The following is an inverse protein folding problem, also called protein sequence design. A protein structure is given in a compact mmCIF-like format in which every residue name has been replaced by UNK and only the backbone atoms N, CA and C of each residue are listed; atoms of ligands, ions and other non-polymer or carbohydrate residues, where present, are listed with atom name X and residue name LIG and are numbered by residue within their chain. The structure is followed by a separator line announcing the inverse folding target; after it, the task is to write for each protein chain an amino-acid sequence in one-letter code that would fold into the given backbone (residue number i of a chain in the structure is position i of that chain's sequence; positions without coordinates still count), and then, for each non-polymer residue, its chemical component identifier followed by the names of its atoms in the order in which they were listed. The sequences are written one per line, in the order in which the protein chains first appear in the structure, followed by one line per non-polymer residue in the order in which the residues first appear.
data_IF_286471004271
#
_entry.id   IF_286471004271
#
_cell.length_a   1.000
_cell.length_b   1.000
_cell.length_c   1.000
_cell.angle_alpha   90.00
_cell.angle_beta   90.00
_cell.angle_gamma   90.00
#
_symmetry.space_group_name_H-M   'P 1'
#
loop_
_entity.id
_entity.type
_entity.pdbx_description
1 polymer ?
#
# COMPACT_ATOMS: atom_id res chain seq x y z
N UNK A 1 -5.92 9.65 -22.89
CA UNK A 1 -5.00 10.80 -22.37
C UNK A 1 -4.65 10.76 -21.08
N UNK A 2 -3.84 11.53 -20.56
CA UNK A 2 -3.11 11.81 -19.26
C UNK A 2 -4.41 12.10 -18.44
N UNK A 3 -5.30 13.11 -18.56
CA UNK A 3 -6.49 13.26 -18.01
C UNK A 3 -7.31 12.24 -17.46
N UNK A 4 -7.62 11.94 -18.23
CA UNK A 4 -8.23 10.70 -18.33
C UNK A 4 -8.00 9.54 -17.39
N UNK A 5 -6.66 9.44 -17.32
CA UNK A 5 -6.45 8.20 -16.35
C UNK A 5 -6.08 9.07 -14.97
N UNK A 6 -5.96 9.96 -14.61
CA UNK A 6 -6.22 10.76 -13.67
C UNK A 6 -7.58 10.52 -13.06
N UNK A 7 -8.51 11.09 -13.91
CA UNK A 7 -9.64 11.00 -13.51
C UNK A 7 -10.22 9.03 -13.39
N UNK A 8 -9.72 8.45 -13.82
CA UNK A 8 -9.71 7.19 -13.13
C UNK A 8 -9.23 6.77 -12.08
N UNK A 9 -7.90 7.22 -11.82
CA UNK A 9 -7.51 6.96 -10.29
C UNK A 9 -8.28 7.93 -9.46
N UNK A 10 -8.73 9.31 -9.74
CA UNK A 10 -9.24 9.91 -8.79
C UNK A 10 -10.49 9.07 -8.22
N UNK A 11 -11.46 8.38 -8.93
CA UNK A 11 -12.33 7.77 -8.93
C UNK A 11 -12.12 6.15 -8.37
N UNK A 12 -11.01 5.56 -8.05
CA UNK A 12 -10.95 4.36 -7.52
C UNK A 12 -10.10 5.17 -6.38
N UNK A 13 -9.34 6.21 -5.95
CA UNK A 13 -9.50 6.86 -4.70
C UNK A 13 -10.55 6.87 -4.26
N UNK A 14 -11.84 7.68 -4.58
CA UNK A 14 -12.53 7.95 -3.70
C UNK A 14 -13.67 6.43 -3.39
N UNK A 15 -13.28 5.39 -4.22
CA UNK A 15 -13.92 3.95 -4.21
C UNK A 15 -13.18 3.50 -3.14
N UNK A 16 -11.94 3.42 -3.09
CA UNK A 16 -11.39 3.23 -1.81
C UNK A 16 -11.52 3.63 -0.50
N UNK A 17 -11.75 4.57 -0.26
CA UNK A 17 -12.18 5.40 0.65
C UNK A 17 -13.61 4.51 1.45
N UNK A 18 -14.36 4.55 0.30
CA UNK A 18 -15.53 3.90 0.30
C UNK A 18 -15.84 2.74 0.90
N UNK A 19 -14.86 1.81 -0.08
CA UNK A 19 -14.27 0.78 0.44
C UNK A 19 -14.22 -0.10 1.55
N UNK A 20 -14.82 -1.42 2.14
CA UNK A 20 -14.70 -1.36 3.40
C UNK A 20 -13.50 -2.57 3.60
N UNK A 21 -12.30 -1.93 3.16
CA UNK A 21 -11.03 -2.52 3.22
C UNK A 21 -10.72 -2.69 4.98
N UNK A 22 -11.47 -1.44 5.63
CA UNK A 22 -11.50 -1.26 7.35
C UNK A 22 -11.94 -1.83 7.85
N UNK A 23 -12.90 -3.24 7.36
CA UNK A 23 -14.05 -3.68 7.42
C UNK A 23 -13.25 -5.45 7.42
N UNK A 24 -12.38 -5.31 6.80
CA UNK A 24 -11.84 -6.87 6.57
C UNK A 24 -10.86 -7.16 7.59
N UNK A 25 -11.00 -8.35 8.79
CA UNK A 25 -10.34 -8.90 9.70
C UNK A 25 -9.27 -9.79 9.35
N UNK A 26 -7.95 -9.70 9.56
CA UNK A 26 -6.85 -10.49 9.11
C UNK A 26 -6.64 -10.86 10.19
N UNK A 27 -5.81 -12.15 10.09
CA UNK A 27 -4.79 -13.02 10.96
C UNK A 27 -4.36 -12.31 12.07
N UNK A 28 -2.88 -11.70 11.39
CA UNK A 28 -2.28 -10.59 11.90
C UNK A 28 -2.41 -9.41 11.66
N UNK A 29 -2.42 -8.31 12.82
CA UNK A 29 -2.52 -7.23 12.32
C UNK A 29 -1.52 -6.12 11.82
N UNK A 30 -1.61 -5.08 10.88
CA UNK A 30 -0.93 -4.63 10.36
C UNK A 30 0.41 -3.92 10.98
N UNK A 31 -0.02 -3.30 12.42
CA UNK A 31 1.52 -2.56 13.05
C UNK A 31 2.73 -4.24 13.07
N UNK A 32 1.47 -5.07 13.69
CA UNK A 32 2.79 -6.38 13.93
C UNK A 32 3.33 -6.89 12.23
N UNK A 33 2.77 -7.39 11.24
CA UNK A 33 3.55 -7.26 9.79
C UNK A 33 4.60 -6.00 9.37
N UNK A 34 3.81 -4.74 9.27
CA UNK A 34 4.72 -3.71 9.25
C UNK A 34 6.14 -3.85 10.22
N UNK A 35 5.90 -4.22 11.48
CA UNK A 35 6.98 -4.59 11.98
C UNK A 35 7.92 -5.41 11.89
N UNK A 36 7.88 -6.68 11.41
CA UNK A 36 8.84 -7.68 10.87
C UNK A 36 9.03 -7.36 9.49
N UNK A 37 8.44 -6.59 8.89
CA UNK A 37 9.07 -6.17 7.75
C UNK A 37 10.14 -5.38 7.82
N UNK A 38 9.87 -3.96 8.57
CA UNK A 38 11.10 -3.19 8.94
C UNK A 38 12.07 -3.64 9.68
N UNK A 39 11.45 -4.70 10.16
CA UNK A 39 13.36 -5.56 11.38
C UNK A 39 14.01 -6.40 10.09
N UNK A 40 13.19 -7.19 9.35
CA UNK A 40 13.59 -8.32 8.02
C UNK A 40 14.45 -7.36 7.30
N UNK A 41 13.66 -5.61 7.32
CA UNK A 41 14.70 -4.84 5.70
C UNK A 41 13.71 -5.24 4.58
N UNK A 42 12.76 -6.13 4.86
CA UNK A 42 12.24 -6.38 3.88
C UNK A 42 10.67 -7.09 3.78
N UNK A 43 10.14 -6.91 3.04
CA UNK A 43 8.19 -7.63 2.50
C UNK A 43 8.19 -8.82 2.11
N UNK A 44 7.43 -9.35 1.94
CA UNK A 44 7.36 -10.30 1.27
C UNK A 44 5.75 -10.47 0.23
N UNK A 45 5.40 -11.63 -0.50
CA UNK A 45 4.40 -11.14 -1.02
C UNK A 45 4.38 -10.38 -2.26
N UNK A 46 5.43 -10.48 -2.58
CA UNK A 46 5.54 -9.14 -4.09
C UNK A 46 5.37 -7.77 -3.70
N UNK A 47 5.77 -6.73 -2.42
CA UNK A 47 5.79 -5.93 -1.66
C UNK A 47 7.42 -5.64 -1.92
N UNK A 48 7.58 -4.84 -1.86
CA UNK A 48 8.91 -4.04 -1.59
C UNK A 48 8.87 -2.55 -0.52
N UNK A 49 8.93 -2.26 0.46
CA UNK A 49 9.27 -1.32 1.26
C UNK A 49 9.99 -0.04 0.68
N UNK A 50 9.78 0.85 0.67
CA UNK A 50 10.07 2.35 0.23
C UNK A 50 10.53 2.96 1.23
N UNK A 51 10.75 4.14 0.75
CA UNK A 51 11.90 5.26 1.54
C UNK A 51 11.28 6.07 2.64
N UNK A 52 10.13 5.95 2.89
CA UNK A 52 9.09 6.44 3.55
C UNK A 52 8.56 6.09 5.07
N UNK A 53 8.25 6.34 6.07
CA UNK A 53 7.77 5.27 7.25
C UNK A 53 7.78 6.10 8.51
N UNK A 54 6.65 6.19 9.19
CA UNK A 54 6.21 6.79 10.92
C UNK A 54 6.12 5.58 11.39
N UNK A 55 6.92 6.14 12.69
CA UNK A 55 6.74 4.97 14.17
C UNK A 55 6.67 6.00 14.93
N UNK A 56 5.61 5.30 16.08
CA UNK A 56 5.33 6.21 17.15
C UNK A 56 5.45 5.33 18.38
N UNK A 57 5.78 6.22 19.29
CA UNK A 57 6.02 5.62 20.93
C UNK A 57 4.60 5.08 21.73
N UNK A 58 4.55 3.95 21.91
CA UNK A 58 3.38 3.03 22.41
C UNK A 58 3.20 4.51 23.86
N UNK A 59 4.21 5.04 24.28
CA UNK A 59 3.59 6.14 25.69
C UNK A 59 3.43 7.00 25.60
N UNK A 60 3.98 7.52 24.48
CA UNK A 60 3.62 9.06 24.02
C UNK A 60 3.29 9.16 22.50
N UNK A 61 2.34 9.44 22.18
CA UNK A 61 1.98 9.59 20.59
C UNK A 61 2.35 10.58 19.89
N UNK A 62 2.76 11.38 20.50
CA UNK A 62 3.62 12.70 20.14
C UNK A 62 5.03 12.78 19.98
N UNK A 63 5.43 11.28 20.23
CA UNK A 63 6.90 10.66 19.88
C UNK A 63 7.20 10.13 18.88
N UNK A 64 6.84 10.98 17.75
CA UNK A 64 6.81 10.28 16.28
C UNK A 64 8.32 10.82 15.75
N UNK A 65 8.52 9.32 14.76
CA UNK A 65 9.91 9.48 13.91
C UNK A 65 9.43 9.62 12.56
N UNK A 66 9.46 10.21 11.92
CA UNK A 66 9.23 10.32 9.85
C UNK A 66 10.60 10.16 9.24
N UNK A 67 10.38 9.35 8.72
CA UNK A 67 11.44 9.02 7.52
C UNK A 67 10.82 9.27 6.30
N UNK A 68 11.51 10.26 5.46
CA UNK A 68 11.19 10.42 4.23
C UNK A 68 12.31 10.60 3.14
N UNK A 69 11.62 10.07 2.09
CA UNK A 69 13.06 9.61 1.07
C UNK A 69 13.99 9.24 1.97
N UNK A 70 14.36 8.18 2.58
CA UNK A 70 15.51 8.01 3.34
C UNK A 70 15.30 5.99 3.54
N UNK A 71 16.52 5.99 3.18
CA UNK A 71 16.54 4.26 3.19
C UNK A 71 16.51 3.39 4.66
N UNK A 72 15.21 2.87 4.47
CA UNK A 72 14.81 2.14 5.88
C UNK A 72 15.09 0.89 6.17
N UNK A 73 16.68 0.48 5.42
CA UNK A 73 17.84 -0.75 5.83
C UNK A 73 18.39 -0.53 7.16
N UNK A 74 18.41 0.82 7.43
CA UNK A 74 19.64 1.12 8.06
C UNK A 74 18.92 0.72 9.38
N UNK A 75 20.64 1.25 10.48
CA UNK A 75 20.41 0.78 11.90
C UNK A 75 19.72 1.85 12.70
N UNK A 76 19.04 2.94 11.92
CA UNK A 76 18.66 3.92 12.50
C UNK A 76 16.84 3.39 13.02
N UNK A 77 16.29 2.20 11.94
CA UNK A 77 15.10 1.72 11.70
C UNK A 77 14.95 1.14 13.03
N UNK A 78 16.40 -0.01 12.98
CA UNK A 78 15.92 -0.84 13.89
C UNK A 78 16.33 -0.34 15.57
N UNK A 79 17.21 0.50 15.53
CA UNK A 79 17.18 1.37 17.55
C UNK A 79 15.64 1.75 17.56
N UNK A 80 14.73 2.50 16.71
CA UNK A 80 13.66 2.84 17.04
C UNK A 80 12.63 1.48 17.55
N UNK A 81 13.19 0.43 16.66
CA UNK A 81 12.06 -0.72 16.72
C UNK A 81 12.34 -1.50 17.89
N UNK A 82 13.71 -1.35 18.15
CA UNK A 82 13.95 -2.18 19.45
C UNK A 82 13.82 -0.99 20.97
N UNK A 83 13.90 0.48 20.47
CA UNK A 83 12.95 1.40 21.60
C UNK A 83 11.52 1.35 21.50
N UNK A 84 10.88 -0.02 21.39
CA UNK A 84 9.72 -0.20 21.48
C UNK A 84 8.51 0.82 20.64
N UNK A 85 9.09 1.40 19.85
CA UNK A 85 8.20 2.23 18.71
C UNK A 85 7.61 1.31 17.80
N UNK A 86 6.23 1.79 16.95
CA UNK A 86 5.93 0.94 16.51
C UNK A 86 5.13 1.69 15.62
N UNK A 87 5.60 1.13 14.00
CA UNK A 87 5.25 1.83 12.81
C UNK A 87 3.72 1.97 12.65
N UNK A 88 3.35 2.90 12.10
CA UNK A 88 1.72 3.75 11.86
C UNK A 88 1.78 3.64 10.25
N UNK A 89 2.67 4.15 9.50
CA UNK A 89 2.43 4.07 8.39
C UNK A 89 3.94 3.51 7.80
N UNK A 90 3.84 2.55 6.39
CA UNK A 90 5.19 2.48 5.68
C UNK A 90 4.79 2.69 4.37
N UNK A 91 5.02 3.12 3.24
CA UNK A 91 5.42 3.32 1.91
C UNK A 91 6.03 2.00 1.16
N UNK A 92 5.05 1.44 0.24
CA UNK A 92 5.37 0.29 -0.19
C UNK A 92 4.71 -0.13 -1.65
N UNK A 93 5.86 -0.48 -2.33
CA UNK A 93 5.16 -0.30 -3.65
C UNK A 93 4.84 -2.47 -4.19
N UNK A 94 4.02 -2.66 -4.79
CA UNK A 94 3.33 -4.23 -5.24
C UNK A 94 3.75 -4.05 -6.72
N UNK A 95 4.65 -5.45 -7.14
CA UNK A 95 5.28 -5.84 -7.79
C UNK A 95 5.72 -5.09 -9.24
N UNK A 96 6.18 -3.59 -8.58
CA UNK A 96 6.94 -2.57 -9.56
C UNK A 96 5.76 -2.14 -9.83
N UNK A 97 4.28 -2.38 -10.01
CA UNK A 97 3.15 -1.91 -10.58
C UNK A 97 2.36 -0.72 -9.69
N UNK A 98 2.35 -0.86 -8.12
CA UNK A 98 1.74 0.10 -7.97
C UNK A 98 2.39 0.44 -6.23
N UNK A 99 2.13 2.01 -6.43
CA UNK A 99 2.49 2.45 -4.54
C UNK A 99 2.11 2.72 -4.13
N UNK A 100 1.61 2.83 -2.35
CA UNK A 100 0.64 3.11 -1.67
C UNK A 100 1.34 3.67 -0.50
N UNK A 101 0.82 3.54 0.61
CA UNK A 101 1.08 3.67 2.05
C UNK A 101 0.02 3.17 3.12
N UNK A 102 0.66 2.15 3.31
CA UNK A 102 -0.51 1.39 4.58
C UNK A 102 -0.33 1.83 6.04
N UNK A 103 -1.29 2.03 6.29
CA UNK A 103 -0.98 2.61 7.88
C UNK A 103 -1.80 1.34 8.57
N UNK A 104 -1.31 1.49 10.16
CA UNK A 104 -1.55 0.87 11.25
C UNK A 104 -3.36 0.68 11.49
N UNK A 105 -4.23 1.40 10.84
CA UNK A 105 -5.70 0.99 10.90
C UNK A 105 -6.28 0.34 9.58
N UNK A 106 -5.35 -0.31 8.96
CA UNK A 106 -5.48 -0.98 7.59
C UNK A 106 -6.07 -0.22 6.08
N UNK A 107 -5.61 1.12 6.34
CA UNK A 107 -5.84 2.10 5.41
C UNK A 107 -4.85 1.83 4.19
N UNK A 108 -5.68 2.74 2.91
CA UNK A 108 -4.77 2.28 1.78
C UNK A 108 -4.50 4.01 1.53
N UNK A 109 -3.43 4.54 1.46
CA UNK A 109 -3.16 6.11 0.97
C UNK A 109 -2.47 6.33 -0.15
N UNK A 110 -2.11 7.69 -0.76
CA UNK A 110 -1.43 7.70 -2.26
C UNK A 110 -1.34 6.97 -3.13
N UNK A 111 -2.67 6.13 -3.05
CA UNK A 111 -2.69 5.21 -4.32
C UNK A 111 -1.96 5.48 -5.65
N UNK A 112 -0.94 4.55 -6.18
CA UNK A 112 -0.47 5.37 -7.75
C UNK A 112 -0.14 4.10 -8.33
N UNK A 113 -0.58 4.49 -9.90
CA UNK A 113 -0.34 3.56 -10.84
C UNK A 113 1.06 3.73 -11.43
N UNK A 114 1.96 3.14 -11.54
CA UNK A 114 3.27 3.30 -12.31
C UNK A 114 3.14 3.24 -13.61
N UNK A 115 4.13 4.05 -13.99
CA UNK A 115 3.73 4.25 -15.98
C UNK A 115 3.68 2.85 -16.96
N UNK A 116 3.90 1.70 -16.27
CA UNK A 116 4.04 0.90 -16.80
C UNK A 116 2.47 0.39 -17.14
N UNK A 117 1.61 0.43 -16.11
CA UNK A 117 0.17 0.30 -16.11
C UNK A 117 -0.28 1.02 -16.85
N UNK A 118 0.12 2.87 -16.77
CA UNK A 118 -0.54 3.51 -17.58
C UNK A 118 -0.37 3.32 -19.22
N UNK A 119 0.84 2.63 -19.14
CA UNK A 119 0.98 2.30 -20.51
C UNK A 119 0.62 1.29 -21.38
N UNK A 120 0.19 0.22 -20.20
CA UNK A 120 -0.50 -0.95 -20.82
C UNK A 120 -1.93 -0.16 -21.22
N UNK A 121 -2.94 0.54 -20.43
CA UNK A 121 -4.05 0.93 -20.86
C UNK A 121 -3.98 1.54 -22.11
N UNK A 122 -2.94 2.26 -22.16
CA UNK A 122 -2.91 3.15 -23.40
C UNK A 122 -3.01 2.00 -24.99
N UNK A 123 -2.01 1.32 -24.53
CA UNK A 123 -1.84 0.29 -25.84
C UNK A 123 -3.04 -0.90 -26.31
N UNK A 124 -3.70 -0.83 -25.29
CA UNK A 124 -5.13 -1.72 -25.24
C UNK A 124 -6.33 -0.63 -25.84
N UNK A 125 -6.15 0.82 -25.97
CA UNK A 125 -7.25 0.90 -26.17
C UNK A 125 -7.17 1.50 -27.53
N UNK A 126 -8.08 0.63 -28.62
CA UNK A 126 -8.40 1.17 -30.04
C UNK A 126 -9.78 2.75 -30.25
N UNK A 127 -10.16 2.90 -29.05
CA UNK A 127 -10.97 4.73 -29.35
C UNK A 127 -11.05 5.09 -28.03
N UNK A 128 -11.18 6.07 -27.80
CA UNK A 128 -11.46 7.22 -26.76
C UNK A 128 -12.51 7.01 -25.65
N UNK A 129 -13.48 5.57 -26.29
CA UNK A 129 -14.41 5.21 -25.29
C UNK A 129 -14.20 4.21 -24.65
N UNK A 130 -13.47 3.21 -25.69
CA UNK A 130 -13.08 2.04 -25.33
C UNK A 130 -11.87 2.10 -24.00
N UNK A 131 -10.69 3.45 -24.08
CA UNK A 131 -9.93 3.46 -23.67
C UNK A 131 -10.10 3.58 -22.01
N UNK A 132 -11.26 4.58 -21.34
CA UNK A 132 -11.82 4.63 -20.03
C UNK A 132 -12.54 3.52 -19.59
N UNK A 133 -12.89 2.68 -20.32
CA UNK A 133 -13.02 0.85 -20.08
C UNK A 133 -11.97 0.17 -19.73
N UNK A 134 -11.50 0.18 -20.53
CA UNK A 134 -9.72 -0.99 -20.67
C UNK A 134 -9.13 -0.22 -19.26
N UNK A 135 -8.57 1.02 -19.04
CA UNK A 135 -8.26 2.06 -17.96
C UNK A 135 -8.89 1.28 -16.76
N UNK A 136 -10.24 1.77 -16.98
CA UNK A 136 -10.37 0.88 -15.40
C UNK A 136 -10.60 -0.60 -15.00
N UNK A 137 -10.59 -1.31 -16.37
CA UNK A 137 -10.63 -2.95 -16.02
C UNK A 137 -9.08 -3.44 -15.63
N UNK A 138 -8.02 -2.57 -16.38
CA UNK A 138 -6.38 -2.82 -15.35
C UNK A 138 -6.54 -2.26 -14.09
N UNK A 139 -6.72 -1.32 -14.53
CA UNK A 139 -6.36 -0.31 -12.95
C UNK A 139 -7.44 -1.09 -11.56
N UNK A 140 -8.80 -1.56 -11.73
CA UNK A 140 -9.17 -2.48 -11.08
C UNK A 140 -8.50 -4.09 -11.14
N UNK A 141 -8.28 -4.35 -11.86
CA UNK A 141 -7.72 -5.82 -11.74
C UNK A 141 -6.19 -6.02 -10.71
N UNK A 142 -5.26 -4.95 -11.04
CA UNK A 142 -3.82 -4.34 -10.65
C UNK A 142 -4.02 -4.57 -9.14
N UNK A 143 -4.96 -3.51 -8.34
CA UNK A 143 -5.66 -3.49 -7.04
C UNK A 143 -6.47 -4.38 -6.63
N UNK A 144 -7.04 -5.54 -7.31
CA UNK A 144 -7.44 -6.69 -6.48
C UNK A 144 -6.36 -7.57 -5.81
N UNK A 145 -5.34 -7.90 -7.25
CA UNK A 145 -4.12 -8.14 -6.97
C UNK A 145 -3.08 -8.17 -5.62
N UNK A 146 -3.38 -6.69 -6.07
CA UNK A 146 -2.76 -5.95 -4.75
C UNK A 146 -2.81 -6.16 -3.04
N UNK A 147 -4.76 -6.16 -3.28
CA UNK A 147 -4.91 -6.59 -1.82
C UNK A 147 -5.07 -7.73 -1.33
N UNK A 148 -5.44 -8.72 -2.53
CA UNK A 148 -5.24 -10.05 -1.84
C UNK A 148 -4.00 -10.42 -1.73
N UNK A 149 -2.99 -9.61 -2.14
CA UNK A 149 -1.52 -10.42 -1.88
C UNK A 149 -1.18 -9.48 -0.25
N UNK A 150 -1.75 -8.29 -0.18
CA UNK A 150 -1.77 -7.84 1.16
C UNK A 150 -2.63 -8.53 2.05
N UNK A 151 -3.91 -9.61 2.23
CA UNK A 151 -4.08 -10.00 2.51
C UNK A 151 -3.89 -10.91 3.20
N UNK A 152 -3.17 -11.56 2.47
CA UNK A 152 -2.31 -13.39 2.27
C UNK A 152 -1.17 -12.52 3.43
N UNK A 153 -0.51 -11.39 3.10
CA UNK A 153 0.98 -11.02 4.07
C UNK A 153 0.23 -10.73 5.03
N UNK A 154 -0.73 -10.33 5.68
CA UNK A 154 -1.47 -10.66 6.60
C UNK A 154 -2.35 -11.77 7.32
N UNK A 155 -2.09 -12.49 6.77
CA UNK A 155 -2.14 -14.22 7.36
C UNK A 155 -3.57 -14.35 6.62
N UNK A 156 -4.30 -13.68 6.10
CA UNK A 156 -5.55 -14.30 5.72
C UNK A 156 -6.50 -13.91 5.88
N UNK A 157 -7.57 -13.78 5.85
CA UNK A 157 -9.22 -13.14 6.29
C UNK A 157 -9.76 -13.62 7.49
N UNK A 158 -9.64 -13.53 8.96
CA UNK A 158 -9.98 -14.31 9.89
C UNK A 158 -11.91 -14.72 9.62
N UNK A 159 -11.96 -16.17 9.31
CA UNK A 159 -13.03 -16.78 9.46
C UNK A 159 -13.87 -17.00 10.44
N UNK A 160 -14.42 -16.32 10.70
CA UNK A 160 -15.85 -16.20 11.63
C UNK A 160 -16.63 -18.03 11.52
N UNK A 161 -16.58 -18.23 12.63
CA UNK A 161 -17.04 -19.55 12.59
C UNK A 161 -18.37 -19.01 13.27
#
# INVERSE_FOLDING_TARGET
SPARAEEVLDALRDSLDELPVKMVKTQLSPVSVMTAWLAAGQAGHGFTIDRDCELRAVTDEKAAVRYVHHSLDGSDVQDHLAAGKLPTKIALTYADRLSFVLTDRMEIRRLQFLDVIKEEAERKAESSDMQAEADFAIMSGELQQMLAALVQSLGGEVVES
#
